data_IF_255443061295
#
_entry.id   IF_255443061295
#
_cell.length_a   1.000
_cell.length_b   1.000
_cell.length_c   1.000
_cell.angle_alpha   90.00
_cell.angle_beta   90.00
_cell.angle_gamma   90.00
#
_symmetry.space_group_name_H-M   'P 1'
#
loop_
_entity.id
_entity.type
_entity.pdbx_description
1 polymer ?
#
# COMPACT_ATOMS: atom_id res chain seq x y z
N UNK A 1 -6.17 -21.89 -7.33
CA UNK A 1 -5.00 -21.75 -7.03
C UNK A 1 -3.96 -22.73 -7.00
N UNK A 2 -4.42 -24.06 -6.40
CA UNK A 2 -3.77 -24.78 -6.54
C UNK A 2 -3.19 -25.85 -7.58
N UNK A 3 -4.03 -25.65 -8.70
CA UNK A 3 -3.75 -26.09 -9.65
C UNK A 3 -2.88 -25.86 -10.65
N UNK A 4 -1.36 -26.63 -10.60
CA UNK A 4 -0.10 -26.65 -11.38
C UNK A 4 0.07 -25.79 -12.72
N UNK A 5 -1.08 -26.23 -13.77
CA UNK A 5 -1.14 -25.83 -15.12
C UNK A 5 -1.40 -24.58 -15.00
N UNK A 6 -2.74 -24.33 -14.72
CA UNK A 6 -3.32 -22.53 -14.41
C UNK A 6 -2.43 -22.32 -13.93
N UNK A 7 -1.50 -22.25 -12.79
CA UNK A 7 -0.39 -21.21 -12.22
C UNK A 7 0.65 -20.98 -13.67
N UNK A 8 1.10 -22.16 -14.45
CA UNK A 8 1.97 -22.01 -15.25
C UNK A 8 1.18 -21.04 -16.25
N UNK A 9 0.19 -21.18 -16.75
CA UNK A 9 -0.79 -21.02 -17.67
C UNK A 9 -0.78 -19.20 -16.95
N UNK A 10 -1.13 -18.69 -16.43
CA UNK A 10 -1.38 -17.35 -16.12
C UNK A 10 -0.05 -16.40 -15.70
N UNK A 11 1.17 -17.27 -15.01
CA UNK A 11 2.46 -16.88 -15.51
C UNK A 11 2.92 -16.44 -16.83
N UNK A 12 2.83 -17.81 -17.63
CA UNK A 12 3.14 -16.92 -19.24
C UNK A 12 2.52 -16.37 -19.62
N UNK A 13 1.24 -15.80 -19.11
CA UNK A 13 0.12 -14.74 -19.79
C UNK A 13 0.44 -13.50 -19.06
N UNK A 14 1.14 -13.33 -18.01
CA UNK A 14 1.41 -12.07 -17.24
C UNK A 14 2.69 -11.76 -17.51
N UNK A 15 3.98 -12.78 -18.12
CA UNK A 15 5.15 -12.58 -18.59
C UNK A 15 4.97 -12.02 -20.18
N UNK A 16 4.35 -12.86 -20.66
CA UNK A 16 3.41 -12.15 -22.16
C UNK A 16 3.32 -10.80 -22.41
N UNK A 17 2.63 -10.39 -21.21
CA UNK A 17 1.92 -8.77 -21.36
C UNK A 17 3.00 -8.19 -21.02
N UNK A 18 4.14 -8.28 -20.00
CA UNK A 18 5.21 -7.69 -19.60
C UNK A 18 6.17 -7.43 -20.73
N UNK A 19 6.59 -8.54 -21.63
CA UNK A 19 8.03 -8.46 -22.46
C UNK A 19 7.32 -8.07 -23.48
N UNK A 20 6.28 -7.91 -24.19
CA UNK A 20 5.57 -7.73 -25.44
C UNK A 20 4.94 -6.28 -25.48
N UNK A 21 4.37 -5.86 -24.33
CA UNK A 21 3.21 -4.77 -24.67
C UNK A 21 4.22 -3.69 -23.65
N UNK A 22 4.06 -2.38 -23.60
CA UNK A 22 4.89 -1.57 -22.93
C UNK A 22 4.27 -1.08 -21.72
N UNK A 23 3.98 -2.12 -20.76
CA UNK A 23 2.91 -1.09 -19.67
C UNK A 23 3.96 -1.29 -18.51
N UNK A 24 3.36 -0.12 -18.11
CA UNK A 24 4.07 0.42 -16.89
C UNK A 24 3.74 -0.19 -15.50
N UNK A 25 2.68 -1.54 -15.37
CA UNK A 25 2.30 -2.50 -14.26
C UNK A 25 1.47 -3.51 -14.65
N UNK A 26 1.16 -4.17 -13.77
CA UNK A 26 0.56 -5.25 -13.78
C UNK A 26 -0.54 -4.92 -12.14
N UNK A 27 -2.06 -5.22 -12.78
CA UNK A 27 -2.99 -5.16 -11.59
C UNK A 27 -3.63 -6.47 -10.87
N UNK A 28 -3.40 -7.10 -10.57
CA UNK A 28 -4.00 -8.53 -9.56
C UNK A 28 -5.23 -8.31 -9.07
N UNK A 29 -5.90 -8.65 -10.16
CA UNK A 29 -7.88 -8.69 -9.93
C UNK A 29 -7.93 -9.72 -9.56
N UNK A 30 -9.05 -9.92 -8.69
CA UNK A 30 -9.59 -11.61 -8.16
C UNK A 30 -8.59 -12.41 -7.61
N UNK A 31 -7.42 -11.99 -7.25
CA UNK A 31 -6.50 -13.07 -6.78
C UNK A 31 -6.88 -13.26 -5.24
N UNK A 32 -7.81 -14.47 -5.00
CA UNK A 32 -8.48 -15.15 -3.90
C UNK A 32 -8.74 -15.88 -4.16
N UNK A 33 -9.62 -16.89 -3.63
CA UNK A 33 -10.92 -17.48 -3.48
C UNK A 33 -12.44 -16.99 -3.71
N UNK A 34 -13.09 -17.58 -4.31
CA UNK A 34 -14.61 -17.05 -4.37
C UNK A 34 -15.09 -16.45 -2.61
N UNK A 35 -16.35 -15.86 -2.27
CA UNK A 35 -16.61 -15.27 -0.76
C UNK A 35 -17.46 -16.88 -0.23
N UNK A 36 -16.97 -17.23 1.11
CA UNK A 36 -17.49 -18.27 1.45
C UNK A 36 -18.38 -17.64 2.45
N UNK A 37 -19.39 -16.85 3.21
CA UNK A 37 -19.73 -16.76 3.77
C UNK A 37 -20.80 -17.31 4.80
N UNK A 38 -21.48 -18.33 3.73
CA UNK A 38 -22.53 -19.48 3.88
C UNK A 38 -22.64 -20.63 4.03
N UNK A 39 -22.81 -21.81 4.51
CA UNK A 39 -22.82 -22.84 5.13
C UNK A 39 -22.65 -23.67 3.75
N UNK A 40 -22.45 -24.54 2.89
CA UNK A 40 -22.50 -25.33 1.97
C UNK A 40 -21.82 -25.00 1.09
N UNK A 41 -21.32 -23.35 1.15
CA UNK A 41 -20.31 -22.18 0.08
C UNK A 41 -19.05 -22.46 0.56
N UNK A 42 -18.52 -23.69 0.05
CA UNK A 42 -16.97 -23.97 0.31
C UNK A 42 -16.60 -24.05 -1.22
N UNK A 43 -15.33 -23.63 -1.29
CA UNK A 43 -14.20 -23.86 -2.80
C UNK A 43 -12.97 -23.86 -2.32
N UNK A 44 -12.50 -24.56 -3.97
CA UNK A 44 -11.37 -24.93 -3.51
C UNK A 44 -11.04 -26.38 -3.50
N UNK A 45 -12.34 -27.52 -4.00
CA UNK A 45 -12.08 -29.12 -3.62
C UNK A 45 -11.58 -29.53 -5.28
N UNK A 46 -10.98 -28.95 -5.88
CA UNK A 46 -10.47 -29.24 -7.25
C UNK A 46 -9.42 -29.73 -6.96
N UNK A 47 -9.09 -31.37 -7.82
CA UNK A 47 -8.44 -32.58 -7.78
C UNK A 47 -7.10 -32.26 -7.21
N UNK A 48 -6.13 -31.44 -7.77
CA UNK A 48 -4.79 -31.38 -7.84
C UNK A 48 -4.88 -30.32 -6.19
N UNK A 49 -5.84 -29.96 -5.59
CA UNK A 49 -6.30 -29.12 -4.08
C UNK A 49 -6.26 -30.46 -3.10
N UNK A 50 -7.25 -31.56 -3.59
CA UNK A 50 -7.40 -32.23 -2.69
C UNK A 50 -6.72 -33.16 -2.37
N UNK A 51 -5.91 -33.61 -3.47
CA UNK A 51 -4.66 -34.15 -3.52
C UNK A 51 -3.77 -33.79 -2.40
N UNK A 52 -2.90 -33.00 -3.47
CA UNK A 52 -1.82 -31.73 -2.03
C UNK A 52 -2.37 -31.63 -0.78
N UNK A 53 -3.85 -31.38 -0.47
CA UNK A 53 -4.12 -31.86 0.91
C UNK A 53 -4.29 -32.78 1.63
N UNK A 54 -4.57 -34.11 1.46
CA UNK A 54 -4.37 -35.16 1.51
C UNK A 54 -3.02 -36.01 1.60
N UNK A 55 -1.68 -35.67 1.00
CA UNK A 55 -0.47 -35.72 0.74
C UNK A 55 -0.10 -34.80 2.16
N UNK A 56 -0.01 -34.05 2.24
CA UNK A 56 0.27 -33.14 3.62
C UNK A 56 -0.55 -33.82 5.01
N UNK A 57 -1.57 -34.47 4.99
CA UNK A 57 -2.57 -34.13 6.08
C UNK A 57 -3.15 -36.20 6.58
N UNK A 58 -3.16 -36.25 5.30
CA UNK A 58 -3.87 -37.95 5.13
C UNK A 58 -5.25 -37.67 5.34
N UNK A 59 -5.92 -36.96 5.17
CA UNK A 59 -7.13 -36.39 5.00
C UNK A 59 -7.75 -35.86 3.43
N UNK A 60 -8.44 -36.37 2.89
CA UNK A 60 -9.34 -35.48 1.86
C UNK A 60 -10.47 -34.66 2.38
N UNK A 61 -10.33 -33.19 1.83
CA UNK A 61 -11.05 -32.25 2.37
C UNK A 61 -12.45 -31.98 1.73
N UNK A 62 -12.79 -32.69 1.10
CA UNK A 62 -14.14 -32.99 0.61
C UNK A 62 -14.93 -32.43 1.35
N UNK A 63 -15.30 -33.74 2.73
CA UNK A 63 -15.91 -34.01 3.75
C UNK A 63 -15.66 -32.40 4.98
N UNK A 64 -14.58 -32.00 4.99
CA UNK A 64 -14.41 -31.01 5.90
C UNK A 64 -15.49 -30.15 5.88
N UNK A 65 -15.60 -29.48 7.17
CA UNK A 65 -16.41 -28.23 7.56
C UNK A 65 -15.93 -27.86 9.00
N UNK A 66 -16.01 -26.50 8.78
CA UNK A 66 -15.91 -26.06 10.79
C UNK A 66 -16.42 -26.77 11.81
N UNK A 67 -17.55 -27.30 11.59
CA UNK A 67 -17.96 -28.08 12.73
C UNK A 67 -17.56 -29.50 12.60
N UNK A 68 -16.87 -30.32 11.65
CA UNK A 68 -16.72 -31.60 11.63
C UNK A 68 -15.32 -31.33 12.29
N UNK A 69 -14.11 -30.91 12.14
CA UNK A 69 -13.26 -30.80 12.84
C UNK A 69 -12.53 -29.82 12.36
N UNK A 70 -12.30 -28.62 13.52
CA UNK A 70 -12.14 -27.35 13.62
C UNK A 70 -10.81 -27.17 13.11
N UNK A 71 -10.02 -28.11 13.58
CA UNK A 71 -8.55 -27.91 13.50
C UNK A 71 -7.74 -28.15 11.72
N UNK A 72 -8.57 -29.63 11.70
CA UNK A 72 -8.16 -29.65 10.22
C UNK A 72 -8.81 -28.98 9.05
N UNK A 73 -9.94 -28.01 9.73
CA UNK A 73 -10.62 -27.06 8.76
C UNK A 73 -10.21 -25.98 8.98
N UNK A 74 -8.99 -25.43 9.85
CA UNK A 74 -8.15 -24.16 9.86
C UNK A 74 -6.47 -24.99 8.92
N UNK A 75 -6.32 -25.87 9.14
CA UNK A 75 -5.53 -26.52 8.02
C UNK A 75 -5.75 -26.51 6.58
N UNK A 76 -7.12 -26.69 6.02
CA UNK A 76 -7.50 -26.50 4.90
C UNK A 76 -7.62 -25.24 4.39
N UNK A 77 -7.63 -24.15 5.19
CA UNK A 77 -8.11 -22.49 5.33
C UNK A 77 -6.50 -22.00 5.30
N UNK A 78 -5.65 -22.52 5.47
CA UNK A 78 -4.13 -21.85 5.67
C UNK A 78 -3.35 -22.65 4.20
N UNK A 79 -4.18 -23.90 4.22
CA UNK A 79 -3.19 -24.71 2.77
C UNK A 79 -3.58 -24.26 1.62
N UNK A 80 -4.96 -23.50 1.83
CA UNK A 80 -5.55 -22.73 0.22
C UNK A 80 -5.05 -21.33 0.63
N UNK A 81 -4.97 -20.78 1.26
CA UNK A 81 -4.26 -19.08 1.74
C UNK A 81 -2.77 -19.21 1.16
N UNK A 82 -2.55 -20.70 1.47
CA UNK A 82 -0.97 -20.51 1.32
C UNK A 82 -0.50 -20.83 -0.46
N UNK A 83 -1.35 -21.87 -1.08
CA UNK A 83 -1.70 -21.59 -2.72
C UNK A 83 -1.79 -19.92 -3.16
N UNK A 84 -2.84 -19.29 -2.45
CA UNK A 84 -2.49 -17.89 -3.31
C UNK A 84 -1.35 -17.17 -3.30
N UNK A 85 -0.86 -17.15 -1.61
CA UNK A 85 0.34 -16.33 -1.45
C UNK A 85 1.64 -16.57 -2.34
N UNK A 86 1.97 -17.80 -2.56
CA UNK A 86 2.80 -18.35 -3.04
C UNK A 86 2.32 -18.41 -4.98
N UNK A 87 1.84 -18.33 -5.10
CA UNK A 87 1.49 -17.69 -6.51
C UNK A 87 1.52 -16.57 -6.79
N UNK A 88 1.35 -15.20 -5.81
CA UNK A 88 1.90 -13.56 -5.85
C UNK A 88 2.76 -13.75 -5.54
N UNK A 89 4.15 -14.55 -4.73
CA UNK A 89 4.83 -14.14 -4.77
C UNK A 89 6.00 -14.97 -6.19
N UNK A 90 4.97 -16.37 -6.79
CA UNK A 90 6.23 -16.58 -8.13
C UNK A 90 5.97 -15.32 -9.22
N UNK A 91 4.56 -14.32 -8.95
CA UNK A 91 4.42 -13.80 -9.83
C UNK A 91 5.22 -12.70 -9.93
N UNK A 92 5.32 -11.83 -8.73
CA UNK A 92 6.37 -10.81 -8.27
C UNK A 92 7.47 -10.92 -8.58
N UNK A 93 8.09 -12.38 -8.61
CA UNK A 93 9.49 -12.86 -9.17
C UNK A 93 9.67 -12.69 -10.85
N UNK A 94 8.87 -13.35 -11.37
CA UNK A 94 8.36 -13.61 -12.75
C UNK A 94 8.86 -12.39 -13.26
N UNK A 95 7.70 -11.32 -12.92
CA UNK A 95 7.62 -9.69 -13.19
C UNK A 95 8.74 -8.75 -13.10
N UNK A 96 9.43 -9.55 -12.42
CA UNK A 96 10.74 -8.52 -11.87
C UNK A 96 11.73 -8.97 -11.95
N UNK A 97 12.23 -10.10 -12.71
CA UNK A 97 13.30 -10.83 -13.43
C UNK A 97 12.73 -10.18 -14.75
N UNK A 98 11.68 -9.91 -15.44
CA UNK A 98 11.68 -10.11 -17.28
C UNK A 98 11.61 -7.84 -17.29
N UNK A 99 10.86 -7.46 -16.18
CA UNK A 99 11.45 -6.11 -16.58
C UNK A 99 11.59 -5.27 -14.32
N UNK A 100 12.78 -4.93 -14.44
CA UNK A 100 13.19 -4.66 -13.12
C UNK A 100 12.54 -3.92 -12.82
N UNK A 101 11.80 -3.00 -13.17
CA UNK A 101 10.72 -1.94 -13.03
C UNK A 101 9.82 -1.88 -12.82
N UNK A 102 8.96 -3.20 -13.31
CA UNK A 102 7.35 -3.33 -13.35
C UNK A 102 6.98 -2.70 -12.11
N UNK A 103 5.66 -2.07 -11.99
CA UNK A 103 4.79 -2.00 -10.68
C UNK A 103 3.95 -3.33 -10.73
N UNK A 104 3.68 -3.74 -9.61
CA UNK A 104 2.59 -4.55 -9.54
C UNK A 104 1.68 -4.08 -8.01
N UNK A 105 0.62 -4.85 -8.71
CA UNK A 105 -0.69 -3.91 -7.60
C UNK A 105 -1.01 -4.77 -7.60
N UNK A 106 -2.44 -4.74 -6.30
CA UNK A 106 -3.51 -5.72 -6.76
C UNK A 106 -4.80 -5.36 -5.87
N UNK A 107 -5.44 -5.46 -6.41
CA UNK A 107 -7.49 -5.04 -5.77
C UNK A 107 -7.92 -6.32 -4.56
N UNK A 108 -7.84 -5.62 -3.37
CA UNK A 108 -8.16 -6.43 -2.11
C UNK A 108 -9.67 -6.11 -1.88
N UNK A 109 -9.76 -6.95 -0.93
CA UNK A 109 -11.25 -6.86 0.48
C UNK A 109 -10.57 -6.16 1.37
N UNK A 110 -10.99 -5.13 1.81
CA UNK A 110 -10.58 -4.01 3.15
C UNK A 110 -10.65 -4.78 4.51
N UNK A 111 -11.61 -6.04 4.72
CA UNK A 111 -12.29 -6.54 5.46
C UNK A 111 -10.12 -7.05 6.31
N UNK A 112 -10.82 -7.11 7.81
CA UNK A 112 -9.53 -7.26 9.09
C UNK A 112 -8.85 -9.08 8.70
N UNK A 113 -7.70 -9.17 8.58
CA UNK A 113 -6.73 -10.46 8.51
C UNK A 113 -8.12 -11.64 8.61
N UNK A 114 -8.56 -12.00 9.85
CA UNK A 114 -9.26 -12.91 10.33
C UNK A 114 -10.26 -13.47 9.74
N UNK A 115 -11.04 -12.37 9.21
CA UNK A 115 -12.39 -12.34 8.49
C UNK A 115 -11.97 -13.05 6.64
N UNK A 116 -11.26 -11.92 6.47
CA UNK A 116 -10.54 -12.03 5.09
C UNK A 116 -9.76 -13.94 4.35
N UNK A 117 -8.98 -13.96 5.44
CA UNK A 117 -8.48 -15.24 5.22
C UNK A 117 -9.61 -16.70 5.53
N UNK A 118 -10.39 -16.13 6.61
CA UNK A 118 -11.13 -17.49 6.82
C UNK A 118 -12.48 -17.87 5.85
N UNK A 119 -12.80 -16.06 5.09
CA UNK A 119 -13.52 -16.30 3.71
C UNK A 119 -13.40 -16.48 2.62
N UNK A 120 -12.40 -15.66 2.19
CA UNK A 120 -11.85 -15.85 1.30
C UNK A 120 -10.38 -16.16 0.40
N UNK A 121 -9.64 -16.55 1.51
CA UNK A 121 -8.24 -16.82 1.56
C UNK A 121 -7.12 -16.04 0.75
N UNK A 122 -7.49 -14.72 0.92
CA UNK A 122 -6.59 -13.52 0.66
C UNK A 122 -5.88 -13.23 1.29
N UNK A 123 -4.74 -13.09 2.11
CA UNK A 123 -3.78 -12.08 2.67
C UNK A 123 -2.75 -11.18 2.17
N UNK A 124 -2.88 -10.24 1.75
CA UNK A 124 -2.62 -9.68 1.35
C UNK A 124 -1.37 -8.40 2.21
N UNK A 125 -1.55 -8.26 3.60
CA UNK A 125 -0.50 -7.84 4.47
C UNK A 125 0.18 -8.74 4.85
N UNK A 126 0.62 -10.55 4.75
CA UNK A 126 2.04 -11.20 4.45
C UNK A 126 2.82 -10.19 2.77
N UNK A 127 1.68 -10.29 2.06
CA UNK A 127 2.47 -10.09 0.57
C UNK A 127 2.88 -8.82 0.43
N UNK A 128 2.19 -7.88 0.94
CA UNK A 128 2.57 -5.65 1.79
C UNK A 128 4.22 -6.34 1.99
N UNK A 129 4.04 -7.15 3.32
CA UNK A 129 5.00 -7.37 4.68
C UNK A 129 6.25 -7.60 3.38
N UNK A 130 6.72 -8.83 2.79
CA UNK A 130 7.16 -9.29 2.20
C UNK A 130 7.82 -8.74 0.87
N UNK A 131 6.94 -7.70 0.82
CA UNK A 131 7.19 -6.30 -0.58
C UNK A 131 7.30 -6.92 -2.12
N UNK A 132 5.90 -7.88 -2.04
CA UNK A 132 6.11 -8.60 -2.96
C UNK A 132 4.37 -8.23 -4.16
N UNK A 133 3.71 -6.60 -3.07
CA UNK A 133 3.37 -5.74 -4.46
C UNK A 133 4.10 -4.42 -3.80
N UNK A 134 3.89 -3.40 -4.97
CA UNK A 134 4.65 -1.89 -4.82
C UNK A 134 2.99 -0.68 -4.73
N UNK A 135 2.05 -1.41 -5.00
CA UNK A 135 0.53 -0.89 -4.68
C UNK A 135 -0.19 -1.49 -4.22
N UNK A 136 -1.19 -1.27 -2.93
CA UNK A 136 -2.31 -1.77 -2.43
C UNK A 136 -3.48 -1.42 -2.54
N UNK A 137 -4.37 -1.66 -3.36
CA UNK A 137 -5.66 -1.05 -3.92
C UNK A 137 -6.84 -1.75 -3.25
N UNK A 138 -6.94 -1.19 -1.77
CA UNK A 138 -8.21 -1.70 -1.21
C UNK A 138 -9.66 -1.47 -1.75
N UNK A 139 -10.24 -2.15 -2.09
CA UNK A 139 -11.99 -2.07 -2.51
C UNK A 139 -13.05 -1.33 -1.39
N UNK A 140 -12.22 -0.05 -1.21
CA UNK A 140 -13.29 0.39 0.30
C UNK A 140 -14.58 1.38 -0.25
N UNK A 141 -15.31 0.57 -0.99
CA UNK A 141 -16.67 1.19 -1.62
C UNK A 141 -17.58 0.96 -0.46
N UNK A 142 -17.53 2.54 -0.57
CA UNK A 142 -18.51 3.00 0.94
C UNK A 142 -19.07 4.06 0.24
N UNK A 143 -20.75 4.26 0.83
CA UNK A 143 -21.57 5.50 -0.01
C UNK A 143 -21.40 6.45 1.37
N UNK A 144 -20.83 6.50 1.85
CA UNK A 144 -20.87 7.55 3.22
C UNK A 144 -19.24 7.67 4.07
N UNK A 145 -19.04 9.08 4.53
CA UNK A 145 -17.57 9.60 4.75
C UNK A 145 -17.06 7.97 5.44
N UNK A 146 -18.12 8.37 6.68
CA UNK A 146 -18.43 7.25 7.70
C UNK A 146 -17.83 5.64 7.58
N UNK A 147 -18.26 5.23 6.78
CA UNK A 147 -18.07 3.67 6.55
C UNK A 147 -17.07 3.27 5.70
N UNK A 148 -16.76 4.54 5.14
CA UNK A 148 -15.31 4.64 4.18
C UNK A 148 -14.40 4.32 5.64
N UNK A 149 -14.24 5.62 6.34
CA UNK A 149 -13.30 5.63 7.71
C UNK A 149 -13.44 4.35 7.66
N UNK A 150 -14.40 3.69 8.43
CA UNK A 150 -14.22 2.06 8.90
C UNK A 150 -13.72 1.04 8.13
N UNK A 151 -13.51 1.16 6.73
CA UNK A 151 -13.31 0.12 6.05
C UNK A 151 -11.45 0.61 5.35
N UNK A 152 -11.28 1.63 5.97
CA UNK A 152 -9.93 2.40 5.55
C UNK A 152 -8.55 1.88 6.29
N UNK A 153 -9.46 2.44 7.72
CA UNK A 153 -8.22 2.94 8.69
C UNK A 153 -8.07 1.75 9.52
N UNK A 154 -8.80 0.63 9.99
CA UNK A 154 -8.55 -0.57 10.14
C UNK A 154 -7.17 -1.32 8.89
N UNK A 155 -7.37 -1.08 8.11
CA UNK A 155 -7.00 -1.96 6.60
C UNK A 155 -5.53 -1.16 6.21
N UNK A 156 -5.47 0.61 6.43
CA UNK A 156 -4.41 1.19 6.74
C UNK A 156 -3.33 0.47 8.19
N UNK A 157 -3.85 0.32 8.99
CA UNK A 157 -3.24 0.24 10.67
C UNK A 157 -2.36 -2.09 10.16
N UNK A 158 -2.77 -2.14 9.45
CA UNK A 158 -2.55 -3.82 9.31
C UNK A 158 -1.30 -3.54 8.35
N UNK A 159 -1.24 -2.69 7.26
CA UNK A 159 0.56 -2.39 6.38
C UNK A 159 0.88 -1.06 7.20
N UNK A 160 0.98 -0.58 8.12
CA UNK A 160 1.43 0.55 8.68
C UNK A 160 3.00 0.41 8.88
N UNK A 161 3.80 -0.90 8.36
CA UNK A 161 4.81 -0.85 8.81
C UNK A 161 5.52 -1.32 7.54
N UNK A 162 4.62 -2.15 6.60
CA UNK A 162 4.93 -2.79 5.05
C UNK A 162 5.54 -1.65 4.17
N UNK A 163 6.51 -2.37 3.14
CA UNK A 163 7.01 -1.40 2.23
C UNK A 163 6.06 -1.67 1.31
N UNK A 164 5.01 -1.26 1.06
CA UNK A 164 3.82 -0.73 0.17
C UNK A 164 2.99 0.47 0.00
N UNK A 165 2.91 0.98 -0.57
CA UNK A 165 2.21 2.62 -1.25
C UNK A 165 0.21 1.61 -1.00
N UNK A 166 -0.08 2.05 0.04
CA UNK A 166 -1.74 1.30 0.27
C UNK A 166 -2.31 2.90 0.06
N UNK A 167 -3.41 2.59 -1.03
CA UNK A 167 -4.37 3.55 -2.36
C UNK A 167 -5.67 2.90 -2.16
N UNK A 168 -6.57 3.52 -1.11
CA UNK A 168 -7.83 3.05 -1.17
C UNK A 168 -8.56 3.56 -2.71
N UNK A 169 -9.31 2.86 -2.64
CA UNK A 169 -10.44 3.15 -3.41
C UNK A 169 -11.47 3.75 -3.55
N UNK A 170 -12.05 4.46 -3.69
CA UNK A 170 -13.62 5.14 -4.06
C UNK A 170 -14.63 4.65 -5.04
N UNK A 171 -15.65 4.35 -4.51
CA UNK A 171 -16.82 3.60 -5.72
C UNK A 171 -17.51 5.05 -6.19
N UNK A 172 -16.88 4.99 -7.51
CA UNK A 172 -17.90 6.55 -8.09
C UNK A 172 -19.62 6.22 -8.70
N UNK A 173 -19.95 4.56 -9.02
CA UNK A 173 -20.97 4.25 -9.54
C UNK A 173 -22.44 4.82 -8.83
N UNK A 174 -22.47 4.70 -7.67
CA UNK A 174 -23.69 5.20 -6.60
C UNK A 174 -22.72 6.10 -5.93
N UNK A 175 -22.05 7.40 -5.90
CA UNK A 175 -21.40 8.11 -5.03
C UNK A 175 -21.87 9.95 -5.27
N UNK A 176 -22.76 10.10 -4.42
CA UNK A 176 -23.14 11.85 -4.40
C UNK A 176 -21.87 12.54 -4.63
N UNK A 177 -21.94 13.70 -5.26
CA UNK A 177 -20.83 14.58 -5.31
C UNK A 177 -20.52 14.96 -4.03
N UNK A 178 -21.22 15.59 -3.74
CA UNK A 178 -20.78 15.74 -1.85
C UNK A 178 -20.24 14.75 -1.04
N UNK A 179 -20.99 13.22 -1.27
CA UNK A 179 -19.91 12.38 -0.92
C UNK A 179 -18.31 12.10 -1.22
N UNK A 180 -18.00 12.16 -2.23
CA UNK A 180 -17.34 12.18 -2.77
C UNK A 180 -16.54 13.13 -2.71
N UNK A 181 -16.77 14.68 -2.45
CA UNK A 181 -15.86 15.52 -1.52
C UNK A 181 -15.52 15.03 -0.10
N UNK A 182 -16.54 14.89 0.39
CA UNK A 182 -15.75 14.46 1.71
C UNK A 182 -15.00 13.75 1.75
N UNK A 183 -14.95 12.29 0.99
CA UNK A 183 -14.40 11.23 0.86
C UNK A 183 -12.85 11.37 0.18
N UNK A 184 -12.67 11.94 -0.46
CA UNK A 184 -11.73 12.83 -0.96
C UNK A 184 -11.07 12.90 0.50
N UNK A 185 -11.21 14.04 0.73
CA UNK A 185 -11.26 14.84 2.42
C UNK A 185 -10.45 13.78 3.02
N UNK A 186 -11.29 12.81 3.19
CA UNK A 186 -11.13 12.07 4.46
C UNK A 186 -9.43 11.02 4.37
N UNK A 187 -9.68 10.55 3.07
CA UNK A 187 -8.75 9.80 2.57
C UNK A 187 -7.18 10.44 2.00
N UNK A 188 -7.36 12.01 1.42
CA UNK A 188 -6.21 13.16 2.00
C UNK A 188 -5.64 12.72 3.02
N UNK A 189 -6.08 13.16 4.09
CA UNK A 189 -5.85 13.48 5.77
C UNK A 189 -5.49 11.90 6.41
N UNK A 190 -5.33 10.53 5.67
CA UNK A 190 -4.63 10.02 5.94
C UNK A 190 -3.41 9.87 6.15
N UNK A 191 -2.82 8.94 6.48
CA UNK A 191 -1.09 8.68 5.88
C UNK A 191 -0.80 7.07 4.70
N UNK A 192 -1.83 7.35 3.80
CA UNK A 192 -1.99 6.84 2.83
C UNK A 192 -1.13 7.31 1.57
N UNK A 193 -0.49 6.26 0.23
CA UNK A 193 -0.02 6.65 -0.79
C UNK A 193 -0.75 7.37 -1.51
N UNK A 194 -1.71 7.55 -1.43
CA UNK A 194 -3.09 8.02 -2.48
C UNK A 194 -4.13 7.66 -2.37
N UNK A 195 -4.94 7.49 -3.33
CA UNK A 195 -6.33 7.06 -3.52
C UNK A 195 -6.84 6.62 -4.96
N UNK A 196 -7.67 6.28 -5.18
CA UNK A 196 -8.17 5.41 -6.48
C UNK A 196 -9.78 5.90 -6.90
N UNK A 197 -10.24 6.01 -7.81
CA UNK A 197 -11.68 6.30 -8.27
C UNK A 197 -11.32 4.61 -8.84
N UNK A 198 -13.18 4.28 -8.73
CA UNK A 198 -13.52 3.18 -9.39
C UNK A 198 -15.27 3.61 -9.73
N UNK A 199 -15.74 3.51 -10.52
CA UNK A 199 -14.83 2.75 -11.71
C UNK A 199 -15.22 3.86 -12.52
N UNK A 200 -14.01 3.95 -13.75
CA UNK A 200 -13.70 5.12 -14.36
C UNK A 200 -14.95 5.52 -15.67
N UNK A 201 -15.91 4.40 -15.55
CA UNK A 201 -17.29 4.40 -16.64
C UNK A 201 -18.19 5.32 -16.13
N UNK A 202 -17.98 5.99 -14.82
CA UNK A 202 -19.21 6.58 -13.98
C UNK A 202 -19.07 8.20 -13.47
N UNK A 203 -17.30 8.75 -13.83
CA UNK A 203 -17.01 9.35 -13.88
C UNK A 203 -17.55 10.62 -14.81
N UNK A 204 -18.38 11.33 -14.22
CA UNK A 204 -19.46 12.16 -14.82
C UNK A 204 -18.57 13.76 -15.00
N UNK A 205 -18.73 14.62 -15.58
CA UNK A 205 -18.56 15.99 -15.85
C UNK A 205 -18.47 17.39 -14.33
N UNK A 206 -19.66 17.16 -13.72
CA UNK A 206 -19.31 17.62 -12.58
C UNK A 206 -18.38 16.89 -11.61
N UNK A 207 -18.07 15.80 -11.61
CA UNK A 207 -16.78 15.14 -10.73
C UNK A 207 -15.48 15.55 -11.45
N UNK A 208 -15.47 15.27 -12.47
CA UNK A 208 -14.42 15.60 -13.66
C UNK A 208 -13.40 17.46 -13.18
N UNK A 209 -14.54 17.93 -13.08
CA UNK A 209 -14.70 19.52 -12.30
C UNK A 209 -13.99 19.68 -11.23
N UNK A 210 -14.53 18.98 -10.61
CA UNK A 210 -14.35 18.69 -8.80
C UNK A 210 -12.65 18.28 -8.73
N UNK A 211 -12.51 17.26 -9.47
CA UNK A 211 -11.06 17.01 -9.62
C UNK A 211 -9.86 17.43 -10.69
N UNK A 212 -10.63 18.17 -11.41
CA UNK A 212 -9.47 19.15 -12.13
C UNK A 212 -9.15 20.79 -10.83
N UNK A 213 -10.06 21.05 -9.94
CA UNK A 213 -9.94 21.89 -9.28
C UNK A 213 -8.50 21.54 -7.98
N UNK A 214 -8.72 19.89 -7.95
CA UNK A 214 -7.76 19.35 -7.09
C UNK A 214 -6.54 18.96 -7.19
N UNK A 215 -6.13 19.45 -8.64
CA UNK A 215 -5.19 19.03 -9.14
C UNK A 215 -3.70 19.73 -8.71
N UNK A 216 -2.90 18.70 -7.97
CA UNK A 216 -1.73 19.18 -7.77
C UNK A 216 -1.13 19.63 -9.07
N UNK A 217 -0.21 20.51 -9.61
CA UNK A 217 0.67 20.66 -10.23
C UNK A 217 2.21 19.85 -10.53
N UNK A 218 2.42 18.79 -9.91
CA UNK A 218 3.27 17.59 -9.31
C UNK A 218 2.68 16.95 -10.56
N UNK A 219 3.43 16.54 -11.18
CA UNK A 219 3.77 15.53 -12.41
C UNK A 219 4.20 14.07 -11.93
N UNK A 220 4.57 14.65 -10.31
CA UNK A 220 5.23 12.90 -9.64
C UNK A 220 4.63 12.08 -9.58
N UNK A 221 4.85 10.71 -10.00
CA UNK A 221 4.23 9.69 -9.71
C UNK A 221 4.94 8.87 -8.34
N UNK A 222 3.56 9.00 -7.39
CA UNK A 222 4.38 8.46 -6.28
C UNK A 222 5.62 7.41 -5.75
N UNK A 223 4.51 6.57 -6.50
CA UNK A 223 5.22 4.66 -6.91
C UNK A 223 6.54 4.91 -7.46
N UNK A 224 6.49 5.50 -8.37
CA UNK A 224 7.79 5.51 -9.42
C UNK A 224 9.08 6.52 -8.97
N UNK A 225 8.67 7.66 -8.71
CA UNK A 225 9.30 8.81 -8.04
C UNK A 225 9.36 8.80 -6.44
N UNK A 226 9.49 7.67 -5.48
CA UNK A 226 9.07 7.91 -4.04
C UNK A 226 10.19 8.87 -3.47
N UNK A 227 11.21 9.13 -3.58
CA UNK A 227 12.15 9.78 -2.71
C UNK A 227 12.11 11.18 -3.37
N UNK A 228 11.85 11.29 -4.65
CA UNK A 228 11.25 12.85 -4.93
C UNK A 228 10.38 13.14 -4.69
N UNK A 229 9.23 12.57 -4.19
CA UNK A 229 8.00 12.55 -3.93
C UNK A 229 8.28 13.25 -1.90
N UNK A 230 8.64 12.12 -1.40
CA UNK A 230 9.32 12.16 -0.42
C UNK A 230 9.50 14.06 0.00
N UNK A 231 10.54 14.65 -0.88
CA UNK A 231 11.36 15.68 -1.28
C UNK A 231 10.23 16.37 -1.05
N UNK A 232 9.75 16.26 -2.14
CA UNK A 232 9.09 17.95 -2.77
C UNK A 232 7.55 17.66 -1.05
N UNK A 233 7.23 16.60 -0.88
CA UNK A 233 6.10 16.80 -0.15
C UNK A 233 6.18 17.40 1.30
N UNK A 234 7.45 16.84 1.65
CA UNK A 234 8.26 17.58 2.96
C UNK A 234 8.40 19.36 2.76
N UNK A 235 9.05 19.69 1.52
CA UNK A 235 9.23 21.01 1.11
C UNK A 235 7.66 21.64 1.47
N UNK A 236 6.75 21.09 0.66
CA UNK A 236 5.56 21.79 0.47
C UNK A 236 4.77 21.79 2.34
N UNK A 237 5.45 20.98 2.82
CA UNK A 237 4.91 20.62 4.38
C UNK A 237 5.14 22.18 5.47
N UNK A 238 6.38 22.13 5.24
CA UNK A 238 7.50 23.12 5.71
C UNK A 238 7.24 24.53 4.88
N UNK A 239 6.64 24.33 4.05
CA UNK A 239 6.38 25.84 3.79
C UNK A 239 4.83 26.33 4.32
N UNK A 240 3.96 25.34 4.20
CA UNK A 240 2.62 25.33 4.87
C UNK A 240 2.99 26.06 6.44
N UNK A 241 4.24 25.37 6.96
CA UNK A 241 4.27 25.71 8.46
C UNK A 241 4.76 26.96 8.94
N UNK A 242 6.02 27.28 7.86
CA UNK A 242 6.75 28.38 7.45
C UNK A 242 5.36 29.58 7.21
N UNK A 243 4.67 29.69 6.69
CA UNK A 243 3.16 30.61 6.03
C UNK A 243 2.46 31.07 7.52
N UNK A 244 2.28 29.74 8.08
CA UNK A 244 1.49 29.98 9.24
C UNK A 244 1.99 30.53 10.47
N UNK A 245 3.46 30.12 10.66
CA UNK A 245 3.86 30.68 12.20
C UNK A 245 4.62 32.56 11.55
N UNK A 246 5.11 32.76 10.51
CA UNK A 246 5.04 34.29 10.20
C UNK A 246 3.43 35.02 9.94
N UNK A 247 2.78 34.20 9.75
CA UNK A 247 1.33 34.86 10.03
C UNK A 247 0.78 34.73 11.45
N UNK A 248 1.59 34.15 12.27
CA UNK A 248 0.58 34.30 13.77
C UNK A 248 -0.70 32.91 13.93
N UNK A 249 -0.86 32.52 12.76
CA UNK A 249 -2.07 31.40 12.70
C UNK A 249 -1.72 30.22 13.28
N UNK A 250 -0.47 29.89 13.67
CA UNK A 250 -0.45 29.05 14.71
C UNK A 250 0.39 29.67 15.86
N UNK A 251 0.35 28.85 16.71
CA UNK A 251 1.42 29.82 18.47
C UNK A 251 2.73 28.74 18.24
N UNK A 252 3.97 29.56 18.14
CA UNK A 252 4.72 28.68 18.67
C UNK A 252 5.95 29.30 19.56
N UNK A 253 5.62 28.30 20.90
CA UNK A 253 6.96 29.02 22.25
C UNK A 253 7.79 29.07 21.28
N UNK A 254 8.16 31.01 22.05
CA UNK A 254 9.69 30.94 21.41
C UNK A 254 11.13 30.65 21.60
N UNK A 255 10.63 29.55 22.31
CA UNK A 255 11.89 28.84 23.67
C UNK A 255 12.02 27.13 22.40
N UNK A 256 10.54 26.96 21.25
CA UNK A 256 10.39 26.35 20.51
C UNK A 256 10.79 26.34 19.15
N UNK A 257 11.10 27.98 19.00
CA UNK A 257 10.89 28.41 17.31
C UNK A 257 12.78 27.67 16.94
N UNK A 258 13.80 27.96 17.89
CA UNK A 258 15.19 27.53 17.02
C UNK A 258 15.29 25.85 16.92
N UNK A 259 14.61 24.99 17.85
CA UNK A 259 14.61 23.92 17.92
C UNK A 259 13.72 22.82 16.80
N UNK A 260 12.65 23.65 16.11
CA UNK A 260 11.85 23.45 15.61
C UNK A 260 12.30 23.69 14.07
N UNK A 261 12.92 25.07 13.85
CA UNK A 261 13.66 25.40 12.52
C UNK A 261 15.09 24.81 12.16
N UNK A 262 15.61 24.43 13.29
CA UNK A 262 16.96 23.36 13.24
C UNK A 262 16.51 21.90 12.85
N UNK A 263 15.42 21.21 13.36
CA UNK A 263 15.04 19.88 13.04
C UNK A 263 14.49 19.69 11.76
N UNK A 264 13.56 20.96 11.53
CA UNK A 264 13.04 20.82 9.92
C UNK A 264 14.19 21.10 8.83
N UNK A 265 15.05 21.80 8.89
CA UNK A 265 15.95 22.31 8.06
C UNK A 265 16.87 20.65 7.63
N UNK A 266 17.25 20.27 9.15
CA UNK A 266 17.69 18.67 8.99
C UNK A 266 17.36 17.87 8.49
N UNK A 267 16.46 17.60 7.99
CA UNK A 267 14.95 16.52 7.63
C UNK A 267 15.14 16.87 6.24
N UNK A 268 14.87 18.34 5.70
CA UNK A 268 15.17 18.87 4.56
C UNK A 268 16.13 18.14 3.63
N UNK A 269 17.24 18.47 4.54
CA UNK A 269 18.83 18.52 4.06
C UNK A 269 19.06 16.86 3.97
N UNK A 270 18.28 16.15 4.79
CA UNK A 270 18.97 14.48 4.82
C UNK A 270 18.07 14.02 3.61
N UNK A 271 16.75 14.00 3.24
CA UNK A 271 15.51 14.02 2.15
C UNK A 271 16.79 13.77 0.83
N UNK A 272 17.17 15.77 0.47
CA UNK A 272 17.92 15.97 -0.49
C UNK A 272 18.95 15.19 -0.98
N UNK A 273 19.78 14.79 0.48
CA UNK A 273 20.86 14.15 0.47
C UNK A 273 20.43 12.83 -0.36
N UNK A 274 19.23 12.43 0.25
CA UNK A 274 19.24 10.64 -0.18
C UNK A 274 18.96 11.28 -1.86
N UNK A 275 18.07 12.18 -1.90
CA UNK A 275 17.80 12.34 -3.40
C UNK A 275 19.02 12.16 -4.63
N UNK A 276 19.90 13.30 -3.80
CA UNK A 276 21.21 12.89 -4.98
C UNK A 276 22.00 11.78 -4.27
N UNK A 277 21.79 10.57 -3.44
CA UNK A 277 22.73 9.59 -3.04
C UNK A 277 21.52 8.46 -2.54
N UNK A 278 20.69 7.71 -3.40
CA UNK A 278 20.04 6.89 -3.70
C UNK A 278 20.51 5.40 -2.73
N UNK A 279 20.45 5.37 -1.51
CA UNK A 279 20.92 4.82 -0.80
C UNK A 279 20.31 4.16 0.15
N UNK A 280 19.99 2.82 -0.15
CA UNK A 280 19.44 2.25 2.24
C UNK A 280 19.57 3.21 3.20
N UNK A 281 21.28 3.75 3.06
CA UNK A 281 21.89 3.75 4.12
C UNK A 281 21.26 5.31 4.55
N UNK A 282 21.12 5.71 3.37
CA UNK A 282 20.65 7.37 3.50
C UNK A 282 19.17 7.72 3.55
N UNK A 283 18.17 6.00 3.05
CA UNK A 283 16.67 6.35 3.20
C UNK A 283 16.69 6.18 4.96
N UNK A 284 17.52 5.23 5.75
CA UNK A 284 17.42 5.41 7.10
C UNK A 284 17.88 6.30 7.72
N UNK A 285 18.59 6.64 7.35
CA UNK A 285 19.01 8.47 8.07
C UNK A 285 18.04 9.33 7.75
N UNK A 286 16.99 9.88 6.47
CA UNK A 286 15.98 10.83 6.09
C UNK A 286 14.87 10.26 6.85
N UNK A 287 14.72 8.90 7.01
CA UNK A 287 13.74 8.15 8.08
C UNK A 287 13.75 8.86 9.56
N UNK A 288 14.74 8.53 10.12
CA UNK A 288 15.13 9.39 11.40
C UNK A 288 14.90 10.22 11.49
N UNK A 289 15.47 11.33 10.46
CA UNK A 289 15.43 12.35 10.74
C UNK A 289 13.51 13.04 10.73
N UNK A 290 12.97 12.39 10.15
CA UNK A 290 11.71 12.58 9.67
C UNK A 290 10.53 12.35 10.84
N UNK A 291 11.40 10.87 11.60
CA UNK A 291 10.56 10.41 12.97
C UNK A 291 10.73 11.81 14.39
N UNK A 292 11.42 12.13 13.88
CA UNK A 292 12.53 13.48 14.85
C UNK A 292 11.52 14.45 14.85
N UNK A 293 11.52 14.79 13.67
CA UNK A 293 10.39 16.20 12.98
C UNK A 293 9.50 16.40 13.34
N UNK A 294 8.71 14.63 13.47
CA UNK A 294 7.68 13.67 14.05
C UNK A 294 6.58 14.12 15.38
N UNK A 295 8.05 13.28 16.06
CA UNK A 295 8.12 13.66 17.39
C UNK A 295 8.12 15.18 17.90
N UNK A 296 8.94 15.94 17.51
CA UNK A 296 9.35 17.31 17.48
C UNK A 296 8.39 18.28 17.50
N UNK A 297 7.22 17.99 16.20
CA UNK A 297 6.37 18.82 16.19
C UNK A 297 4.75 18.82 17.01
N UNK A 298 4.93 17.20 17.90
CA UNK A 298 4.04 17.55 18.81
C UNK A 298 4.13 17.92 20.28
N UNK A 299 5.51 18.42 20.34
CA UNK A 299 6.41 19.36 21.59
C UNK A 299 6.00 20.64 21.41
N UNK A 300 6.40 20.69 20.36
CA UNK A 300 6.93 22.84 19.85
C UNK A 300 5.67 22.96 20.01
N UNK A 301 4.42 22.26 19.15
CA UNK A 301 3.33 22.94 18.94
C UNK A 301 2.08 22.39 19.92
N UNK A 302 2.99 22.14 21.54
CA UNK A 302 1.46 21.78 22.07
C UNK A 302 0.20 22.52 22.26
N UNK A 303 0.50 23.71 22.30
CA UNK A 303 -0.60 24.66 22.52
C UNK A 303 -1.65 24.70 21.20
N UNK A 304 -1.44 24.08 19.95
CA UNK A 304 -1.89 24.10 19.01
C UNK A 304 -2.82 22.67 18.55
N UNK A 305 -1.57 21.88 19.25
CA UNK A 305 -2.37 20.68 19.65
C UNK A 305 -3.82 20.07 20.47
N UNK A 306 -3.30 20.96 21.42
CA UNK A 306 -4.79 21.33 21.77
C UNK A 306 -6.05 21.98 21.72
N UNK A 307 -5.48 23.19 21.08
CA UNK A 307 -7.18 24.06 20.33
C UNK A 307 -7.17 23.35 18.85
N UNK A 308 -6.00 23.06 18.00
CA UNK A 308 -6.68 22.29 16.31
C UNK A 308 -6.23 21.09 16.55
N UNK A 309 -6.34 20.06 17.49
CA UNK A 309 -6.22 18.68 17.34
C UNK A 309 -6.48 17.92 15.70
N UNK A 310 -7.04 18.59 14.90
CA UNK A 310 -7.25 17.98 13.74
C UNK A 310 -5.99 18.36 12.90
N UNK A 311 -5.93 19.62 13.10
CA UNK A 311 -4.62 20.36 12.22
C UNK A 311 -3.27 19.31 12.65
N UNK A 312 -3.26 19.17 13.85
CA UNK A 312 -1.98 18.64 14.03
C UNK A 312 -2.22 16.61 13.59
N UNK A 313 -3.02 16.30 13.57
CA UNK A 313 -3.75 15.32 13.04
C UNK A 313 -3.23 15.38 12.03
N UNK A 314 -3.54 15.83 11.07
CA UNK A 314 -3.20 16.16 10.14
C UNK A 314 -1.74 15.78 9.19
N UNK A 315 -0.95 16.66 9.76
CA UNK A 315 0.40 17.00 9.94
C UNK A 315 0.86 15.86 9.95
N UNK A 316 1.04 15.17 11.00
CA UNK A 316 1.35 13.87 11.60
C UNK A 316 1.21 12.75 10.92
N UNK A 317 -0.09 12.85 9.49
CA UNK A 317 -0.24 11.81 9.28
C UNK A 317 0.46 12.07 7.72
N UNK A 318 0.51 13.23 7.26
CA UNK A 318 1.15 13.34 6.52
C UNK A 318 2.73 12.86 6.17
N UNK A 319 3.22 13.69 7.68
CA UNK A 319 4.66 12.69 8.11
C UNK A 319 4.95 11.42 8.29
N UNK A 320 3.63 10.77 8.35
CA UNK A 320 3.80 9.11 8.48
C UNK A 320 3.35 8.81 6.82
N UNK A 321 3.10 9.07 6.06
CA UNK A 321 3.16 9.11 4.61
C UNK A 321 4.26 9.40 3.97
N UNK A 322 5.27 10.46 4.49
CA UNK A 322 6.56 10.52 3.59
C UNK A 322 6.99 9.12 4.25
N UNK A 323 7.12 8.58 5.19
CA UNK A 323 7.93 7.27 5.93
C UNK A 323 7.32 6.08 5.23
N UNK A 324 6.18 6.18 4.66
CA UNK A 324 5.69 5.51 4.20
C UNK A 324 5.90 5.30 2.81
N UNK A 325 6.43 6.34 2.13
CA UNK A 325 7.09 6.53 0.75
C UNK A 325 8.69 6.15 0.49
N UNK A 326 9.59 6.68 1.71
CA UNK A 326 10.62 6.01 2.27
C UNK A 326 11.27 4.93 2.58
N UNK A 327 10.36 3.56 3.50
CA UNK A 327 9.83 2.57 3.86
C UNK A 327 9.93 1.87 2.58
N UNK A 328 8.73 2.45 1.13
CA UNK A 328 8.95 1.62 -0.06
C UNK A 328 9.78 1.48 -1.05
N UNK A 329 10.90 3.09 -1.20
CA UNK A 329 11.45 3.46 -1.87
C UNK A 329 12.91 2.61 -1.13
N UNK A 330 13.13 2.30 0.16
CA UNK A 330 14.25 1.42 0.95
C UNK A 330 13.98 0.02 -0.32
N UNK A 331 13.03 -1.05 0.18
CA UNK A 331 12.50 -2.16 -0.25
C UNK A 331 12.77 -2.29 -1.48
N UNK A 332 12.36 -0.64 -2.44
CA UNK A 332 13.02 -1.17 -3.86
C UNK A 332 14.42 -0.58 -4.12
N UNK A 333 15.38 0.14 -3.86
CA UNK A 333 16.70 -0.06 -3.70
C UNK A 333 17.27 -1.31 -3.09
N UNK A 334 16.61 -2.35 -2.21
CA UNK A 334 17.29 -3.23 -2.01
C UNK A 334 17.26 -4.19 -2.80
N UNK A 335 15.72 -4.03 -3.43
CA UNK A 335 15.90 -5.43 -4.84
C UNK A 335 16.65 -4.52 -5.96
N UNK A 336 16.54 -3.72 -6.23
CA UNK A 336 17.51 -3.60 -7.23
C UNK A 336 19.36 -3.60 -7.47
N UNK A 337 19.85 -3.23 -5.90
CA UNK A 337 20.87 -4.13 -5.63
C UNK A 337 21.17 -5.56 -6.01
N UNK A 338 20.22 -6.29 -5.28
CA UNK A 338 20.41 -7.54 -4.99
C UNK A 338 20.19 -8.31 -6.58
N UNK A 339 19.45 -7.47 -7.40
CA UNK A 339 19.52 -7.85 -8.70
C UNK A 339 20.71 -7.34 -9.58
N UNK A 340 21.33 -6.29 -9.50
CA UNK A 340 22.88 -6.20 -10.04
C UNK A 340 23.87 -7.26 -9.59
N UNK A 341 23.94 -7.50 -7.82
CA UNK A 341 24.46 -8.50 -7.64
C UNK A 341 25.10 -9.63 -8.54
N UNK A 342 23.44 -10.17 -8.68
CA UNK A 342 22.92 -11.11 -8.88
C UNK A 342 23.26 -11.74 -10.78
N UNK A 343 23.41 -10.74 -11.54
CA UNK A 343 23.69 -10.30 -12.90
C UNK A 343 24.90 -10.14 -12.91
N UNK A 344 25.97 -9.69 -12.01
CA UNK A 344 26.90 -10.15 -12.24
C UNK A 344 27.77 -11.49 -12.21
N UNK A 345 27.09 -12.35 -12.10
CA UNK A 345 27.40 -13.86 -11.80
C UNK A 345 27.32 -14.38 -13.24
N UNK A 346 26.51 -13.99 -14.28
CA UNK A 346 26.50 -15.31 -15.49
C UNK A 346 27.14 -14.14 -16.51
N UNK A 347 28.47 -13.16 -16.80
CA UNK A 347 28.90 -12.95 -17.56
C UNK A 347 30.62 -13.06 -17.40
N UNK A 348 30.95 -14.22 -17.15
CA UNK A 348 32.25 -14.81 -17.16
C UNK A 348 32.37 -16.69 -17.10
N UNK A 349 32.09 -16.85 -18.58
CA UNK A 349 32.14 -18.59 -19.11
C UNK A 349 31.91 -18.16 -20.39
N UNK A 350 32.66 -17.43 -21.67
CA UNK A 350 33.07 -17.94 -23.02
C UNK A 350 34.36 -19.21 -22.58
#
# INVERSE_FOLDING_TARGET
PANPEVQTYLDSLFREIVERYDVDGLQLDYIRYPIQKSANQYFGYGTAARKQFQDLTGVDPIGLTPQSDSSLWRLWIDFRTAQVSTFVNRISQTLREAKPDIILSAAVFPEPTPERVRIMQQDWEAWATAGKLDVLVPMTYALNTRRLQQLVEPALGEVKNAPVLFVPSLNLMSLPQVQLRDQLQAVRDLPAGGYSLFAMAHLNDNQQQLLGQAASASELIPFRQPVRTAVERFGALKKEWDFLAERKQIWVPEFSIQPWQNQTKRTQAALETLMKQQSVGWVQTARAELEKSRKGLNEWLRLERLMRPYRMQTWDNRLQALDTLLRYAEARLSRQSTQAKSGKSVTTGL
#
